data_IF_683545916928
#
_entry.id   IF_683545916928
#
_cell.length_a   1.000
_cell.length_b   1.000
_cell.length_c   1.000
_cell.angle_alpha   90.00
_cell.angle_beta   90.00
_cell.angle_gamma   90.00
#
_symmetry.space_group_name_H-M   'P 1'
#
loop_
_entity.id
_entity.type
_entity.pdbx_description
1 polymer ?
#
# COMPACT_ATOMS: atom_id res chain seq x y z
N UNK A 1 10.39 -9.36 -6.37
CA UNK A 1 9.13 -9.93 -6.48
C UNK A 1 8.78 -9.47 -8.09
N UNK A 2 8.51 -10.92 -8.49
CA UNK A 2 8.06 -10.72 -10.00
C UNK A 2 6.59 -9.90 -10.30
N UNK A 3 6.29 -9.75 -11.15
CA UNK A 3 5.02 -8.85 -11.68
C UNK A 3 3.77 -10.08 -11.01
N UNK A 4 4.36 -11.40 -11.63
CA UNK A 4 2.83 -12.43 -11.24
C UNK A 4 2.72 -12.24 -9.85
N UNK A 5 3.51 -12.23 -9.39
CA UNK A 5 3.59 -12.80 -7.72
C UNK A 5 3.25 -11.38 -6.85
N UNK A 6 2.89 -9.90 -8.06
CA UNK A 6 2.73 -9.21 -7.44
C UNK A 6 1.20 -9.09 -8.07
N UNK A 7 0.72 -9.17 -8.93
CA UNK A 7 -1.02 -9.10 -8.81
C UNK A 7 -1.41 -10.21 -8.65
N UNK A 8 -0.91 -11.39 -7.78
CA UNK A 8 -1.61 -12.77 -7.61
C UNK A 8 -1.49 -12.25 -5.85
N UNK A 9 -0.67 -12.08 -5.24
CA UNK A 9 -0.53 -12.24 -3.35
C UNK A 9 -0.32 -10.62 -2.55
N UNK A 10 -0.05 -9.65 -3.76
CA UNK A 10 -0.06 -7.94 -3.13
C UNK A 10 -1.14 -7.12 -3.69
N UNK A 11 -1.37 -7.35 -5.00
CA UNK A 11 -2.30 -6.74 -6.01
C UNK A 11 -3.45 -7.45 -6.74
N UNK A 12 -3.86 -8.36 -5.92
CA UNK A 12 -5.07 -9.24 -6.69
C UNK A 12 -6.14 -8.52 -6.38
N UNK A 13 -6.99 -8.39 -7.49
CA UNK A 13 -7.75 -7.11 -7.42
C UNK A 13 -9.31 -7.63 -7.00
N UNK A 14 -9.56 -8.59 -7.10
CA UNK A 14 -10.35 -9.50 -5.89
C UNK A 14 -10.56 -9.24 -4.68
N UNK A 15 -9.24 -8.93 -4.38
CA UNK A 15 -9.56 -8.81 -2.81
C UNK A 15 -10.19 -7.37 -2.42
N UNK A 16 -10.23 -6.33 -3.30
CA UNK A 16 -10.55 -4.84 -3.12
C UNK A 16 -12.09 -5.10 -3.25
N UNK A 17 -12.66 -5.72 -4.27
CA UNK A 17 -14.20 -5.98 -4.64
C UNK A 17 -14.88 -6.81 -3.33
N UNK A 18 -13.94 -7.74 -2.91
CA UNK A 18 -14.69 -8.70 -1.58
C UNK A 18 -14.03 -7.61 -0.48
N UNK A 19 -13.47 -6.51 0.04
CA UNK A 19 -13.39 -6.01 0.88
C UNK A 19 -14.61 -4.60 1.07
N UNK A 20 -14.88 -4.27 -0.80
CA UNK A 20 -15.81 -3.26 -0.69
C UNK A 20 -17.31 -4.18 -0.17
N UNK A 21 -17.76 -4.62 -0.88
CA UNK A 21 -18.91 -5.59 -0.19
C UNK A 21 -19.01 -6.16 1.08
N UNK A 22 -17.61 -6.11 2.02
CA UNK A 22 -17.62 -6.27 3.15
C UNK A 22 -18.44 -5.63 4.09
N UNK A 23 -17.64 -4.28 3.69
CA UNK A 23 -17.78 -3.12 4.30
C UNK A 23 -19.28 -2.66 3.90
N UNK A 24 -19.93 -3.24 2.83
CA UNK A 24 -21.33 -3.07 2.52
C UNK A 24 -22.38 -3.74 3.49
N UNK A 25 -21.66 -5.08 3.98
CA UNK A 25 -22.92 -5.85 4.42
C UNK A 25 -22.59 -6.03 5.77
N UNK A 26 -21.31 -5.41 6.79
CA UNK A 26 -21.12 -5.95 7.94
C UNK A 26 -21.45 -4.50 8.48
N UNK A 27 -21.58 -4.42 9.94
CA UNK A 27 -22.12 -3.83 10.72
C UNK A 27 -21.46 -2.81 11.38
N UNK A 28 -21.47 -1.30 11.29
CA UNK A 28 -20.40 -0.38 11.18
C UNK A 28 -19.87 -0.75 13.00
N UNK A 29 -20.92 -1.09 13.89
CA UNK A 29 -20.10 -1.20 15.50
C UNK A 29 -19.38 -2.43 15.15
N UNK A 30 -18.86 -2.96 14.30
CA UNK A 30 -17.47 -3.97 14.49
C UNK A 30 -16.47 -3.29 13.53
N UNK A 31 -16.52 -2.24 13.34
CA UNK A 31 -15.62 -1.44 12.33
C UNK A 31 -14.59 -0.88 13.46
N UNK A 32 -13.37 -1.14 13.02
CA UNK A 32 -12.52 -0.26 13.58
C UNK A 32 -11.51 1.09 12.67
N UNK A 33 -10.62 1.43 13.24
CA UNK A 33 -10.08 2.67 13.13
C UNK A 33 -10.45 2.58 11.80
N UNK A 34 -9.14 1.91 10.62
CA UNK A 34 -8.96 1.46 9.34
C UNK A 34 -10.19 1.09 8.83
N UNK A 35 -11.18 0.66 9.12
CA UNK A 35 -12.92 0.48 8.05
C UNK A 35 -13.50 1.71 8.57
N UNK A 36 -13.34 2.31 9.00
CA UNK A 36 -14.16 3.64 9.60
C UNK A 36 -13.19 4.73 8.31
N UNK A 37 -11.78 4.73 8.41
CA UNK A 37 -11.30 5.41 7.60
C UNK A 37 -11.66 5.09 6.22
N UNK A 38 -11.40 3.96 5.61
CA UNK A 38 -11.92 3.23 4.52
C UNK A 38 -13.32 3.89 3.80
N UNK A 39 -14.51 3.40 4.65
CA UNK A 39 -15.78 3.72 4.55
C UNK A 39 -16.26 4.58 4.25
N UNK A 40 -15.51 5.85 5.14
CA UNK A 40 -15.58 7.53 4.91
C UNK A 40 -15.21 7.66 3.67
N UNK A 41 -14.31 7.54 2.80
CA UNK A 41 -13.85 7.56 1.58
C UNK A 41 -14.85 6.66 0.69
N UNK A 42 -14.95 5.70 0.83
CA UNK A 42 -15.99 5.14 0.22
C UNK A 42 -17.59 6.15 -0.31
N UNK A 43 -17.94 6.40 1.00
CA UNK A 43 -19.12 7.29 1.12
C UNK A 43 -18.70 8.66 0.42
N UNK A 44 -17.45 9.28 0.44
CA UNK A 44 -17.22 10.37 -0.49
C UNK A 44 -16.89 9.82 -1.91
N UNK A 45 -17.45 8.94 -2.09
CA UNK A 45 -16.51 8.44 -3.24
C UNK A 45 -15.18 8.80 -3.96
N UNK A 46 -14.11 8.57 -2.53
CA UNK A 46 -12.94 9.26 -2.97
C UNK A 46 -12.16 7.63 -2.99
N UNK A 47 -11.54 7.70 -4.18
CA UNK A 47 -10.59 6.41 -4.40
C UNK A 47 -9.21 6.38 -3.87
N UNK A 48 -8.68 7.22 -2.87
CA UNK A 48 -7.86 7.55 -2.55
C UNK A 48 -7.28 6.52 -1.58
N UNK A 49 -7.89 5.81 -0.66
CA UNK A 49 -7.90 4.72 -0.13
C UNK A 49 -7.32 3.58 -0.49
N UNK A 50 -7.20 3.45 -1.71
CA UNK A 50 -6.67 1.75 -3.09
C UNK A 50 -5.18 2.59 -3.20
N UNK A 51 -4.11 1.43 -3.45
CA UNK A 51 -2.56 1.93 -3.60
C UNK A 51 -2.39 2.27 -4.94
N UNK A 52 -2.64 3.54 -5.47
CA UNK A 52 -2.34 3.80 -6.46
C UNK A 52 -1.02 4.45 -6.92
N UNK A 53 -0.45 4.01 -7.23
CA UNK A 53 1.13 4.21 -8.20
C UNK A 53 1.72 3.99 -7.20
N UNK A 54 1.46 3.35 -6.03
CA UNK A 54 2.41 3.01 -4.57
C UNK A 54 2.28 1.01 -4.05
N UNK A 55 3.02 0.49 -4.04
CA UNK A 55 2.96 -0.69 -3.62
C UNK A 55 4.26 -1.14 -2.44
N UNK A 56 3.85 -2.13 -1.72
CA UNK A 56 4.62 -2.14 -0.09
C UNK A 56 6.35 -2.63 -0.61
N UNK A 57 6.73 -3.33 -1.86
CA UNK A 57 8.32 -3.25 -2.33
C UNK A 57 8.50 -2.06 -2.89
N UNK A 58 7.58 -1.14 -3.46
CA UNK A 58 8.32 0.00 -4.27
C UNK A 58 8.47 1.14 -3.49
N UNK A 59 8.65 0.78 -1.81
CA UNK A 59 9.04 1.70 -0.87
C UNK A 59 10.41 1.05 -0.56
N UNK A 60 10.90 -0.54 -0.37
CA UNK A 60 11.83 -0.84 -0.11
C UNK A 60 13.14 -0.84 -0.92
N UNK A 61 13.15 -0.78 -2.33
CA UNK A 61 13.61 -0.37 -2.94
C UNK A 61 14.22 0.97 -3.13
N UNK A 62 13.36 2.12 -2.85
CA UNK A 62 13.94 3.23 -2.72
C UNK A 62 14.46 3.71 -1.71
N UNK A 63 14.21 3.02 -0.72
CA UNK A 63 14.98 3.33 0.97
C UNK A 63 16.41 2.61 1.11
N UNK A 64 16.63 1.34 -0.21
CA UNK A 64 17.77 0.66 -0.56
C UNK A 64 18.78 1.37 -0.81
N UNK A 65 18.27 2.40 -2.02
CA UNK A 65 18.83 3.09 -2.90
C UNK A 65 19.56 3.57 -2.19
N UNK A 66 18.75 4.71 -1.47
CA UNK A 66 19.20 5.82 -0.85
C UNK A 66 20.22 5.37 0.50
N UNK A 67 20.14 4.41 1.22
CA UNK A 67 21.38 4.29 1.72
C UNK A 67 22.28 3.49 1.16
N UNK A 68 22.54 2.86 -0.08
CA UNK A 68 23.87 2.65 -1.11
C UNK A 68 24.28 3.88 -1.03
N UNK A 69 23.55 4.89 -1.88
CA UNK A 69 23.99 6.49 -2.00
C UNK A 69 24.74 6.83 -1.05
N UNK A 70 24.24 6.75 0.25
CA UNK A 70 24.27 7.54 1.45
C UNK A 70 25.79 6.81 2.35
N UNK A 71 26.28 5.36 1.79
CA UNK A 71 27.21 4.78 1.96
C UNK A 71 28.27 4.96 1.35
N UNK A 72 28.24 5.06 -0.17
CA UNK A 72 28.78 5.51 -1.29
C UNK A 72 29.53 7.32 -0.54
N UNK A 73 28.89 7.74 -0.54
CA UNK A 73 29.07 9.63 -0.68
C UNK A 73 30.27 9.60 0.75
N UNK A 74 29.73 8.62 2.10
CA UNK A 74 30.44 8.63 3.12
C UNK A 74 32.07 8.40 2.45
N UNK A 75 32.26 7.36 2.22
CA UNK A 75 33.54 6.47 1.78
C UNK A 75 34.22 7.40 0.88
N UNK A 76 33.56 7.92 0.21
CA UNK A 76 34.24 9.16 -0.89
C UNK A 76 35.19 10.18 -0.59
N UNK A 77 34.33 10.67 0.75
CA UNK A 77 35.12 11.87 1.34
C UNK A 77 35.73 11.82 2.28
N UNK A 78 36.52 10.15 2.66
CA UNK A 78 37.68 9.78 3.17
C UNK A 78 39.00 9.50 2.45
N UNK A 79 39.01 9.59 1.22
CA UNK A 79 39.91 9.81 0.16
C UNK A 79 40.07 11.15 -0.14
#
# INVERSE_FOLDING_TARGET
MGFQEHIEFEHYMWNYIYYYAYLKHKDENDFNGNKFYIQSKIDLKDISWMPIKRARFAKEEIEGQQNLGSYWNQNESHE
#
